data_IF_658623109816
#
_entry.id   IF_658623109816
#
_cell.length_a   1.000
_cell.length_b   1.000
_cell.length_c   1.000
_cell.angle_alpha   90.00
_cell.angle_beta   90.00
_cell.angle_gamma   90.00
#
_symmetry.space_group_name_H-M   'P 1'
#
loop_
_entity.id
_entity.type
_entity.pdbx_description
1 polymer ?
#
# COMPACT_ATOMS: atom_id res chain seq x y z
N UNK A 1 0.67 2.22 10.20
CA UNK A 1 -0.19 1.90 10.17
C UNK A 1 -0.70 0.97 10.94
N UNK A 2 -0.46 0.25 12.25
CA UNK A 2 -0.61 -0.73 12.86
C UNK A 2 -1.56 0.13 14.25
N UNK A 3 -1.50 1.31 14.30
CA UNK A 3 -2.10 2.06 15.06
C UNK A 3 -3.61 2.05 14.73
N UNK A 4 -3.83 2.42 13.50
CA UNK A 4 -5.59 2.60 12.78
C UNK A 4 -6.21 1.48 12.89
N UNK A 5 -5.13 0.53 12.17
CA UNK A 5 -6.14 -1.33 12.30
C UNK A 5 -6.66 -1.38 13.99
N UNK A 6 -5.66 -1.38 15.01
CA UNK A 6 -5.64 -1.59 16.33
C UNK A 6 -6.63 -0.46 16.86
N UNK A 7 -7.00 0.69 16.27
CA UNK A 7 -8.18 1.53 16.40
C UNK A 7 -9.33 1.38 15.91
N UNK A 8 -9.33 0.49 14.99
CA UNK A 8 -10.73 -0.19 14.16
C UNK A 8 -10.88 -1.52 14.82
N UNK A 9 -10.06 -2.32 14.91
CA UNK A 9 -10.42 -3.45 16.04
C UNK A 9 -11.04 -3.13 17.78
N UNK A 10 -10.90 -2.03 18.08
CA UNK A 10 -11.31 -1.35 19.54
C UNK A 10 -12.87 -1.08 18.93
N UNK A 11 -12.93 -0.39 17.90
CA UNK A 11 -14.05 -0.08 17.47
C UNK A 11 -15.49 -1.24 17.59
N UNK A 12 -14.87 -2.12 16.44
CA UNK A 12 -15.35 -3.14 16.13
C UNK A 12 -15.75 -3.86 17.46
N UNK A 13 -14.85 -4.06 18.27
CA UNK A 13 -15.40 -5.08 20.09
C UNK A 13 -15.99 -4.76 20.60
N UNK A 14 -15.76 -2.88 21.15
CA UNK A 14 -16.85 -2.41 21.38
C UNK A 14 -18.55 -2.03 21.01
N UNK A 15 -18.45 -2.00 19.63
CA UNK A 15 -19.85 -2.18 18.79
C UNK A 15 -20.09 -3.37 19.03
N UNK A 16 -19.54 -4.94 18.99
CA UNK A 16 -20.03 -6.01 19.20
C UNK A 16 -20.61 -6.36 20.83
N UNK A 17 -19.96 -5.37 21.68
CA UNK A 17 -20.21 -5.72 22.87
C UNK A 17 -21.63 -4.93 22.88
N UNK A 18 -22.16 -3.70 22.73
CA UNK A 18 -23.15 -2.99 22.64
C UNK A 18 -24.22 -3.98 21.97
N UNK A 19 -23.65 -4.58 20.46
CA UNK A 19 -24.98 -5.01 20.15
C UNK A 19 -25.40 -6.01 20.59
N UNK A 20 -24.16 -6.96 21.72
CA UNK A 20 -24.70 -8.59 22.02
C UNK A 20 -25.31 -8.26 23.79
N UNK A 21 -25.54 -7.05 24.12
CA UNK A 21 -26.36 -6.63 25.45
C UNK A 21 -27.83 -6.07 24.64
N UNK A 22 -27.71 -5.99 23.82
CA UNK A 22 -29.48 -5.24 23.06
C UNK A 22 -30.08 -6.26 22.41
N UNK A 23 -29.00 -7.53 21.63
CA UNK A 23 -29.97 -8.75 21.35
C UNK A 23 -30.48 -9.76 22.61
N UNK A 24 -29.48 -9.52 23.36
CA UNK A 24 -29.87 -10.19 24.54
C UNK A 24 -31.04 -9.50 25.50
N UNK A 25 -31.11 -8.25 25.10
CA UNK A 25 -32.34 -7.68 25.91
C UNK A 25 -33.58 -8.13 24.88
N UNK A 26 -33.34 -8.25 23.62
CA UNK A 26 -34.57 -8.53 22.49
C UNK A 26 -34.60 -10.41 22.73
N UNK A 27 -34.04 -11.09 23.18
CA UNK A 27 -34.33 -12.53 23.77
C UNK A 27 -34.94 -12.30 25.02
N UNK A 28 -34.90 -11.38 25.90
CA UNK A 28 -36.01 -11.30 26.91
C UNK A 28 -37.05 -10.74 26.24
N UNK A 29 -37.29 -9.82 26.05
CA UNK A 29 -38.34 -9.24 25.24
C UNK A 29 -39.15 -9.99 24.73
N UNK A 30 -38.58 -10.61 23.55
CA UNK A 30 -39.84 -12.19 22.98
C UNK A 30 -39.86 -13.07 23.84
N UNK A 31 -39.18 -13.56 24.66
CA UNK A 31 -39.68 -14.58 25.86
C UNK A 31 -40.42 -13.98 26.90
N UNK A 32 -40.99 -12.73 26.80
CA UNK A 32 -41.65 -12.77 27.97
C UNK A 32 -42.99 -12.94 27.74
N UNK A 33 -43.12 -13.84 28.64
CA UNK A 33 -44.76 -14.27 28.60
C UNK A 33 -46.17 -13.45 29.23
N UNK A 34 -44.99 -12.20 30.19
CA UNK A 34 -46.40 -11.77 30.56
C UNK A 34 -46.81 -10.93 29.45
N UNK A 35 -46.20 -10.32 28.04
CA UNK A 35 -46.95 -9.99 27.25
C UNK A 35 -47.53 -10.42 26.33
N UNK A 36 -48.81 -10.52 26.12
CA UNK A 36 -49.68 -11.45 25.87
C UNK A 36 -50.38 -10.42 24.11
N UNK A 37 -51.32 -11.29 23.82
CA UNK A 37 -52.64 -10.55 22.33
C UNK A 37 -51.88 -10.78 21.29
N UNK A 38 -52.47 -10.43 20.52
CA UNK A 38 -52.29 -10.68 18.83
C UNK A 38 -51.44 -9.69 18.10
N UNK A 39 -51.17 -8.47 18.91
CA UNK A 39 -50.64 -7.35 18.65
C UNK A 39 -49.00 -7.32 19.34
N UNK A 40 -48.87 -8.10 20.48
CA UNK A 40 -47.84 -8.63 21.48
C UNK A 40 -47.04 -9.72 20.42
N UNK A 41 -47.89 -10.99 19.80
CA UNK A 41 -47.08 -11.54 19.09
C UNK A 41 -46.45 -11.14 18.01
N UNK A 42 -47.50 -10.48 17.11
CA UNK A 42 -46.75 -9.51 16.08
C UNK A 42 -45.32 -8.92 16.32
N UNK A 43 -45.18 -8.13 17.57
CA UNK A 43 -44.38 -7.35 17.66
C UNK A 43 -42.78 -8.00 18.50
N UNK A 44 -43.11 -9.35 18.97
CA UNK A 44 -42.27 -10.51 19.39
C UNK A 44 -41.65 -10.86 17.69
N UNK A 45 -42.49 -11.16 17.04
CA UNK A 45 -42.31 -11.88 15.93
C UNK A 45 -41.13 -10.52 15.12
N UNK A 46 -41.37 -9.95 15.03
CA UNK A 46 -41.00 -8.70 14.45
C UNK A 46 -39.57 -8.37 15.14
N UNK A 47 -39.78 -8.23 16.30
CA UNK A 47 -38.19 -7.81 16.94
C UNK A 47 -37.46 -9.01 16.90
N UNK A 48 -37.84 -10.58 16.67
CA UNK A 48 -37.16 -11.58 16.24
C UNK A 48 -36.47 -12.07 15.25
N UNK A 49 -37.14 -11.41 14.06
CA UNK A 49 -36.71 -11.92 12.83
C UNK A 49 -36.30 -10.60 12.07
N UNK A 50 -36.74 -9.38 12.08
CA UNK A 50 -36.10 -8.14 12.01
C UNK A 50 -34.85 -7.29 12.75
N UNK A 51 -35.31 -7.23 13.64
CA UNK A 51 -34.34 -5.93 14.37
C UNK A 51 -33.05 -7.39 15.00
N UNK A 52 -33.29 -8.39 15.19
CA UNK A 52 -31.97 -9.27 15.49
C UNK A 52 -31.69 -9.86 14.42
N UNK A 53 -32.18 -9.91 13.11
CA UNK A 53 -31.20 -10.44 11.85
C UNK A 53 -30.96 -8.78 11.23
N UNK A 54 -31.53 -8.05 11.41
CA UNK A 54 -30.42 -6.68 10.57
C UNK A 54 -29.10 -6.20 11.80
N UNK A 55 -28.78 -6.28 13.01
CA UNK A 55 -27.87 -6.75 13.96
C UNK A 55 -27.05 -7.53 13.48
N UNK A 56 -27.49 -8.70 13.33
CA UNK A 56 -26.93 -9.94 12.78
C UNK A 56 -25.74 -9.33 11.73
N UNK A 57 -26.82 -9.17 10.97
CA UNK A 57 -25.87 -8.45 9.47
C UNK A 57 -25.04 -7.60 9.13
N UNK A 58 -25.52 -6.41 10.39
CA UNK A 58 -24.60 -5.38 10.50
C UNK A 58 -23.03 -6.05 11.39
N UNK A 59 -23.13 -6.79 11.72
CA UNK A 59 -21.74 -7.50 12.44
C UNK A 59 -20.91 -8.24 11.69
N UNK A 60 -21.58 -8.82 10.76
CA UNK A 60 -21.17 -9.85 9.98
C UNK A 60 -20.42 -9.01 8.92
N UNK A 61 -21.10 -7.44 8.21
CA UNK A 61 -20.65 -6.99 7.17
C UNK A 61 -19.39 -5.95 7.89
N UNK A 62 -19.58 -5.76 9.23
CA UNK A 62 -18.18 -5.02 10.32
C UNK A 62 -16.94 -5.98 10.14
N UNK A 63 -17.25 -7.13 10.40
CA UNK A 63 -16.44 -8.53 10.09
C UNK A 63 -15.49 -8.48 9.43
N UNK A 64 -16.31 -8.50 8.24
CA UNK A 64 -15.58 -8.94 6.69
C UNK A 64 -14.82 -7.28 6.63
N UNK A 65 -15.51 -6.58 6.78
CA UNK A 65 -14.59 -5.19 6.34
C UNK A 65 -13.54 -5.54 7.39
N UNK A 66 -13.61 -5.22 8.58
CA UNK A 66 -12.10 -5.66 9.32
C UNK A 66 -11.23 -6.35 8.93
N UNK A 67 -11.50 -7.93 8.28
CA UNK A 67 -10.54 -8.95 7.55
C UNK A 67 -9.99 -8.38 6.46
N UNK A 68 -10.95 -7.37 5.25
CA UNK A 68 -10.11 -6.73 4.48
C UNK A 68 -9.34 -5.76 4.98
N UNK A 69 -9.56 -4.89 5.78
CA UNK A 69 -8.09 -3.92 6.28
C UNK A 69 -7.33 -4.78 6.78
N UNK A 70 -7.00 -5.64 7.25
CA UNK A 70 -6.15 -6.51 8.41
C UNK A 70 -5.31 -7.21 6.48
N UNK A 71 -6.43 -7.95 5.91
CA UNK A 71 -5.83 -8.14 4.44
C UNK A 71 -4.85 -7.31 3.75
N UNK A 72 -5.55 -6.11 3.53
CA UNK A 72 -5.02 -5.01 2.94
C UNK A 72 -3.22 -4.83 3.33
N UNK A 73 -3.61 -4.47 4.50
CA UNK A 73 -1.99 -4.18 5.65
C UNK A 73 -1.18 -5.05 5.26
N UNK A 74 -1.70 -6.21 5.77
CA UNK A 74 -0.68 -7.67 5.76
C UNK A 74 -0.14 -7.74 4.35
N UNK A 75 -0.72 -7.53 3.28
CA UNK A 75 -0.19 -7.61 1.86
C UNK A 75 0.47 -6.23 1.09
N UNK A 76 0.08 -5.41 1.64
CA UNK A 76 1.04 -4.04 1.28
C UNK A 76 2.68 -4.32 2.29
N UNK A 77 2.44 -4.73 2.83
CA UNK A 77 4.13 -5.42 4.23
C UNK A 77 4.64 -6.43 3.38
N UNK A 78 3.91 -7.08 2.81
CA UNK A 78 4.59 -8.53 1.68
C UNK A 78 4.74 -8.36 0.16
N UNK A 79 4.09 -7.61 -0.36
CA UNK A 79 4.44 -7.36 -1.64
C UNK A 79 4.82 -5.65 -1.99
N UNK A 80 4.99 -5.11 -0.85
CA UNK A 80 5.03 -3.55 -1.49
C UNK A 80 6.41 -2.93 -0.59
N UNK A 81 6.05 -3.07 0.26
CA UNK A 81 7.27 -2.38 1.33
C UNK A 81 6.92 -2.44 3.00
N UNK A 82 7.93 -3.06 3.57
CA UNK A 82 7.73 -4.06 5.07
C UNK A 82 7.48 -2.95 6.14
N UNK A 83 8.37 -1.61 5.93
CA UNK A 83 8.35 -0.45 6.86
C UNK A 83 7.75 -0.46 7.52
N UNK A 84 7.19 0.05 8.74
CA UNK A 84 6.16 0.23 9.45
C UNK A 84 5.40 1.14 9.28
N UNK A 85 6.19 2.59 8.73
CA UNK A 85 5.61 3.56 8.14
C UNK A 85 5.77 3.98 6.85
N UNK A 86 5.62 2.52 5.97
CA UNK A 86 5.58 3.03 4.58
C UNK A 86 4.43 3.53 4.33
N UNK A 87 4.84 4.49 3.55
CA UNK A 87 4.03 5.29 2.69
C UNK A 87 4.14 5.86 1.56
N UNK A 88 3.84 4.77 0.42
CA UNK A 88 4.14 4.65 -1.09
C UNK A 88 3.16 5.63 -1.87
N UNK A 89 3.37 6.98 -2.26
CA UNK A 89 2.84 7.74 -3.07
C UNK A 89 3.49 7.43 -5.09
N UNK A 90 2.77 7.54 -5.89
CA UNK A 90 3.25 7.14 -7.44
C UNK A 90 3.97 8.62 -7.67
N UNK A 91 3.37 9.55 -7.01
CA UNK A 91 3.15 11.09 -7.91
C UNK A 91 4.77 11.09 -6.80
N UNK A 92 5.63 11.05 -6.01
CA UNK A 92 6.64 11.43 -5.41
C UNK A 92 7.46 10.51 -5.62
N UNK A 93 7.51 9.05 -5.83
CA UNK A 93 8.31 8.60 -6.78
C UNK A 93 8.43 8.71 -8.28
N UNK A 94 7.76 9.33 -8.76
CA UNK A 94 7.57 9.48 -10.42
C UNK A 94 8.79 10.98 -9.77
N UNK A 95 8.63 11.89 -9.22
CA UNK A 95 9.42 12.76 -9.09
C UNK A 95 10.49 12.49 -8.70
N UNK A 96 11.00 11.81 -7.93
CA UNK A 96 12.05 11.61 -7.09
C UNK A 96 13.00 10.26 -8.56
N UNK A 97 11.92 9.62 -9.24
CA UNK A 97 12.77 8.95 -10.08
C UNK A 97 13.38 10.21 -11.81
N UNK A 98 12.29 11.21 -11.93
CA UNK A 98 12.68 12.25 -12.66
C UNK A 98 14.25 12.92 -12.30
N UNK A 99 14.09 13.49 -11.20
CA UNK A 99 14.77 13.86 -10.57
C UNK A 99 16.41 13.16 -10.85
N UNK A 100 16.56 11.69 -10.04
CA UNK A 100 17.42 11.13 -10.16
C UNK A 100 17.96 10.91 -11.38
N UNK A 101 16.67 10.62 -12.19
CA UNK A 101 17.44 10.07 -13.93
C UNK A 101 18.26 11.45 -14.45
N UNK A 102 17.63 12.91 -13.69
CA UNK A 102 18.22 14.03 -14.42
C UNK A 102 19.76 14.02 -13.76
N UNK A 103 20.21 13.60 -12.76
CA UNK A 103 21.49 13.71 -11.86
C UNK A 103 22.04 12.28 -13.03
N UNK A 104 21.88 11.45 -12.79
CA UNK A 104 22.57 10.14 -13.84
C UNK A 104 22.79 11.22 -14.99
N UNK A 105 22.23 11.88 -15.96
CA UNK A 105 22.50 12.61 -17.37
C UNK A 105 23.36 12.98 -17.20
N UNK A 106 22.97 14.08 -16.37
CA UNK A 106 24.58 15.29 -15.77
C UNK A 106 25.52 14.67 -15.18
N UNK A 107 25.65 14.07 -14.56
CA UNK A 107 26.89 12.57 -13.97
C UNK A 107 27.51 12.26 -15.73
N UNK A 108 26.65 11.61 -16.45
CA UNK A 108 27.13 11.04 -17.41
C UNK A 108 28.03 12.18 -18.79
N UNK A 109 27.30 13.08 -19.01
CA UNK A 109 27.93 14.48 -19.47
C UNK A 109 29.54 14.74 -18.66
N UNK A 110 29.05 15.00 -17.78
CA UNK A 110 30.24 15.19 -16.77
C UNK A 110 31.25 14.39 -17.01
N UNK A 111 31.08 13.66 -16.73
CA UNK A 111 32.22 12.05 -16.75
C UNK A 111 33.10 12.22 -18.56
N UNK A 112 32.20 12.64 -18.99
CA UNK A 112 32.27 11.71 -20.62
C UNK A 112 33.03 13.09 -21.36
N UNK A 113 32.71 14.47 -20.82
CA UNK A 113 33.52 15.62 -21.43
C UNK A 113 34.69 15.71 -20.54
N UNK A 114 34.65 14.65 -19.22
CA UNK A 114 36.65 15.05 -18.46
C UNK A 114 36.99 13.97 -19.06
N UNK A 115 36.63 13.08 -19.51
CA UNK A 115 37.50 12.10 -20.19
C UNK A 115 37.56 12.16 -21.71
N UNK A 116 37.14 13.10 -21.99
CA UNK A 116 37.89 13.95 -23.61
C UNK A 116 39.02 14.72 -23.57
N UNK A 117 38.72 15.69 -22.55
CA UNK A 117 39.70 16.34 -21.91
C UNK A 117 40.68 15.90 -21.70
N UNK A 118 40.66 14.36 -20.96
CA UNK A 118 41.92 14.18 -20.21
C UNK A 118 42.38 13.37 -21.57
N UNK A 119 41.83 13.02 -22.56
CA UNK A 119 42.65 12.12 -23.67
C UNK A 119 43.17 12.70 -24.81
N UNK A 120 42.80 14.62 -24.44
CA UNK A 120 43.46 15.23 -25.30
C UNK A 120 44.44 16.02 -25.16
N UNK A 121 44.46 15.89 -23.80
CA UNK A 121 45.85 16.27 -22.88
C UNK A 121 46.80 14.91 -23.21
N UNK A 122 46.17 13.64 -22.64
CA UNK A 122 47.37 12.94 -23.16
C UNK A 122 48.00 12.69 -24.59
N UNK A 123 46.99 13.17 -25.72
CA UNK A 123 47.14 13.24 -26.59
C UNK A 123 48.22 14.28 -27.68
N UNK A 124 47.96 15.20 -26.90
CA UNK A 124 48.83 16.18 -27.33
C UNK A 124 49.82 16.70 -26.48
N UNK A 125 49.87 16.66 -25.13
CA UNK A 125 50.98 17.10 -24.40
C UNK A 125 51.64 15.69 -23.37
N UNK A 126 51.34 14.41 -23.28
CA UNK A 126 51.78 13.29 -22.95
C UNK A 126 52.93 13.02 -23.16
N UNK A 127 53.60 13.17 -24.32
CA UNK A 127 55.20 13.01 -24.46
C UNK A 127 56.18 14.46 -24.58
N UNK A 128 55.53 15.57 -24.13
CA UNK A 128 56.15 16.64 -24.22
C UNK A 128 56.96 16.86 -22.93
N UNK A 129 56.14 16.81 -21.63
CA UNK A 129 56.53 16.35 -20.31
C UNK A 129 56.90 15.26 -20.06
N UNK A 130 57.58 14.63 -19.39
CA UNK A 130 58.43 13.56 -19.07
C UNK A 130 57.83 12.86 -17.31
N UNK A 131 56.20 13.60 -17.67
CA UNK A 131 55.63 13.22 -16.30
C UNK A 131 55.26 11.54 -16.22
N UNK A 132 55.81 11.32 -14.93
CA UNK A 132 56.25 9.70 -14.45
C UNK A 132 54.78 8.95 -14.65
N UNK A 133 53.50 9.53 -14.86
CA UNK A 133 52.35 9.11 -15.14
C UNK A 133 51.72 9.98 -16.11
N UNK A 134 50.66 9.23 -17.09
CA UNK A 134 49.56 10.18 -17.73
C UNK A 134 48.39 11.08 -17.34
N UNK A 135 47.93 11.79 -17.49
CA UNK A 135 46.67 12.08 -17.62
C UNK A 135 45.44 11.24 -16.85
N UNK A 136 44.84 10.56 -15.51
CA UNK A 136 43.88 10.17 -15.00
C UNK A 136 42.66 10.47 -15.43
N UNK A 137 41.59 9.36 -16.14
CA UNK A 137 39.62 10.01 -16.08
C UNK A 137 39.82 9.40 -14.69
N UNK A 138 38.68 10.55 -14.51
CA UNK A 138 37.71 10.58 -13.20
C UNK A 138 37.24 9.48 -13.21
N UNK A 139 36.95 8.58 -11.40
CA UNK A 139 37.18 7.11 -11.47
C UNK A 139 34.78 7.65 -10.96
N UNK A 140 34.64 7.69 -12.57
CA UNK A 140 32.82 7.88 -12.41
C UNK A 140 31.92 6.95 -12.44
N UNK A 141 32.86 6.02 -12.90
CA UNK A 141 31.93 3.81 -12.90
C UNK A 141 30.99 3.79 -11.75
N UNK A 142 31.59 3.97 -10.93
CA UNK A 142 30.72 3.20 -9.59
C UNK A 142 29.32 4.48 -9.26
N UNK A 143 29.11 5.59 -9.47
CA UNK A 143 28.43 6.34 -9.14
C UNK A 143 27.39 6.19 -10.14
N UNK A 144 27.94 6.49 -11.56
CA UNK A 144 26.89 5.90 -12.37
C UNK A 144 26.11 4.67 -12.58
N UNK A 145 26.57 3.67 -12.05
CA UNK A 145 26.38 2.32 -11.45
C UNK A 145 25.36 2.50 -10.66
N UNK A 146 25.53 3.18 -9.37
CA UNK A 146 24.71 3.34 -8.45
C UNK A 146 23.12 4.16 -8.78
N UNK A 147 24.03 4.99 -9.55
CA UNK A 147 22.50 5.86 -10.18
C UNK A 147 21.77 4.84 -10.71
N UNK A 148 22.20 4.14 -11.65
CA UNK A 148 21.26 3.36 -12.77
C UNK A 148 20.78 2.41 -12.11
N UNK A 149 21.53 1.64 -11.68
CA UNK A 149 20.66 0.76 -10.25
C UNK A 149 19.39 1.21 -9.75
N UNK A 150 19.33 2.70 -9.41
CA UNK A 150 18.51 3.40 -8.36
C UNK A 150 17.38 3.89 -9.76
N UNK A 151 17.62 4.57 -10.54
CA UNK A 151 16.63 5.32 -11.04
C UNK A 151 16.49 4.68 -12.83
N UNK A 152 17.41 3.17 -13.00
CA UNK A 152 17.10 3.02 -14.49
C UNK A 152 18.38 3.43 -15.33
N UNK A 153 18.87 4.41 -15.19
CA UNK A 153 19.85 5.20 -15.95
C UNK A 153 19.10 5.99 -16.98
N UNK A 154 19.52 5.15 -18.48
CA UNK A 154 18.85 5.36 -19.75
C UNK A 154 17.64 4.22 -20.14
N UNK A 155 17.62 3.14 -18.90
CA UNK A 155 16.75 2.65 -19.29
C UNK A 155 15.46 3.11 -18.98
N UNK A 156 14.17 3.49 -19.26
CA UNK A 156 12.47 4.19 -18.65
C UNK A 156 12.11 3.32 -17.73
N UNK A 157 12.40 1.33 -18.12
CA UNK A 157 11.83 0.62 -17.54
C UNK A 157 12.60 -0.18 -15.98
N UNK A 158 13.63 0.59 -16.36
CA UNK A 158 14.70 -0.21 -14.99
C UNK A 158 15.12 0.55 -14.09
N UNK A 159 15.39 -0.10 -12.65
CA UNK A 159 16.23 0.58 -11.58
C UNK A 159 15.14 0.22 -10.35
N UNK A 160 15.65 0.48 -9.38
CA UNK A 160 15.14 0.16 -8.10
C UNK A 160 13.40 0.79 -7.92
N UNK A 161 13.29 2.21 -8.33
CA UNK A 161 12.56 2.47 -8.07
C UNK A 161 11.18 2.32 -9.06
N UNK A 162 11.46 2.28 -10.49
CA UNK A 162 10.62 1.72 -11.17
C UNK A 162 9.74 0.19 -10.94
N UNK A 163 10.95 -0.60 -10.23
CA UNK A 163 10.14 -1.92 -9.47
C UNK A 163 9.53 -1.80 -8.49
N UNK A 164 9.83 -0.92 -7.74
CA UNK A 164 8.69 -0.71 -6.26
C UNK A 164 7.83 0.05 -7.28
N UNK A 165 7.19 0.97 -7.95
CA UNK A 165 6.30 1.68 -8.95
C UNK A 165 5.67 0.05 -9.15
N UNK A 166 5.97 -0.85 -9.92
CA UNK A 166 5.43 -2.06 -10.56
C UNK A 166 5.02 -3.05 -9.53
N UNK A 167 5.57 -3.14 -8.81
CA UNK A 167 5.01 -3.87 -6.99
C UNK A 167 3.71 -2.92 -6.63
N UNK A 168 3.72 -1.87 -6.39
CA UNK A 168 2.71 -1.15 -6.18
C UNK A 168 1.64 -0.95 -6.81
N UNK A 169 1.48 -0.91 -8.25
CA UNK A 169 0.75 -0.95 -9.37
C UNK A 169 -0.31 -2.37 -9.22
N UNK A 170 0.54 -3.44 -8.96
CA UNK A 170 0.18 -4.80 -9.25
C UNK A 170 -0.44 -4.91 -7.78
N UNK A 171 -0.16 -4.85 -6.94
CA UNK A 171 -1.13 -5.08 -5.29
C UNK A 171 -2.17 -4.45 -5.18
N UNK A 172 -2.11 -2.92 -6.27
CA UNK A 172 -3.46 -2.41 -6.24
C UNK A 172 -4.58 -2.95 -6.87
N UNK A 173 -3.89 -3.76 -8.29
CA UNK A 173 -4.35 -4.66 -9.13
C UNK A 173 -5.26 -5.92 -8.67
N UNK A 174 -4.28 -6.37 -8.02
CA UNK A 174 -4.67 -7.59 -6.66
C UNK A 174 -5.59 -7.97 -5.52
N UNK A 175 -5.16 -6.64 -5.19
CA UNK A 175 -6.52 -5.95 -4.20
C UNK A 175 -7.63 -5.52 -4.26
N UNK A 176 -7.88 -5.08 -5.44
CA UNK A 176 -9.37 -4.65 -6.47
C UNK A 176 -10.01 -5.98 -6.59
N UNK A 177 -9.35 -6.99 -7.33
CA UNK A 177 -9.92 -7.88 -7.74
C UNK A 177 -9.86 -8.97 -6.43
N UNK A 178 -9.36 -8.76 -5.29
CA UNK A 178 -9.78 -9.58 -4.11
C UNK A 178 -10.97 -8.99 -3.17
N UNK A 179 -11.03 -7.63 -3.62
CA UNK A 179 -12.34 -7.15 -2.83
C UNK A 179 -13.39 -7.05 -4.06
N UNK A 180 -13.68 -7.37 -5.43
CA UNK A 180 -14.78 -7.80 -5.82
C UNK A 180 -14.74 -9.34 -5.61
N UNK A 181 -14.14 -10.39 -4.93
CA UNK A 181 -14.72 -11.33 -5.12
C UNK A 181 -15.43 -11.35 -3.47
N UNK A 182 -15.32 -11.06 -2.87
CA UNK A 182 -16.01 -11.07 -1.46
C UNK A 182 -17.15 -10.97 -1.79
N UNK A 183 -17.94 -10.39 -3.04
CA UNK A 183 -19.47 -10.08 -3.05
C UNK A 183 -19.92 -9.25 -1.82
N UNK A 184 -19.54 -8.56 -1.30
CA UNK A 184 -20.23 -7.51 0.08
C UNK A 184 -21.43 -7.29 -0.23
N UNK A 185 -22.32 -6.98 -1.44
CA UNK A 185 -22.81 -6.62 -1.46
C UNK A 185 -24.49 -7.85 -1.19
N UNK A 186 -24.28 -8.98 -1.10
CA UNK A 186 -25.74 -9.93 -0.55
C UNK A 186 -26.00 -9.54 0.42
N UNK A 187 -25.74 -8.65 1.58
CA UNK A 187 -26.12 -9.03 3.13
C UNK A 187 -27.33 -7.66 2.69
N UNK A 188 -27.30 -6.80 2.08
CA UNK A 188 -28.71 -5.62 1.83
C UNK A 188 -29.67 -6.20 1.21
N UNK A 189 -29.84 -7.29 0.10
CA UNK A 189 -30.68 -8.28 -0.53
C UNK A 189 -32.39 -8.30 0.70
N UNK A 190 -32.13 -8.31 1.36
CA UNK A 190 -33.17 -8.68 3.38
C UNK A 190 -33.21 -7.75 3.78
N UNK A 191 -33.31 -6.44 3.11
CA UNK A 191 -33.83 -5.49 3.86
C UNK A 191 -35.38 -4.70 3.21
#
# INVERSE_FOLDING_TARGET
MNSVITDIESCFKNYKSQADVVLLKFDNFVNNDSFQGDEADASKEFVNTVEKGFINSQLEMQKKLLEMYRHAVTSFAEKVDSAPNARIDLEHLNEAEAELRSIYRELVSYSDFFESVVDDLNRNHGNVYNFSRPYSKPYSKPAKEALSHLCGGDDLDAGFIHSVKQAFIKYDMEESAYIDSMKLINVARYI
#
